data_IF_604177092158
#
_entry.id   IF_604177092158
#
_cell.length_a   1.000
_cell.length_b   1.000
_cell.length_c   1.000
_cell.angle_alpha   90.00
_cell.angle_beta   90.00
_cell.angle_gamma   90.00
#
_symmetry.space_group_name_H-M   'P 1'
#
loop_
_entity.id
_entity.type
_entity.pdbx_description
1 polymer ?
#
# COMPACT_ATOMS: atom_id res chain seq x y z
N UNK A 1 -4.32 -37.37 53.80
CA UNK A 1 -4.97 -36.28 53.55
C UNK A 1 -4.12 -35.16 52.62
N UNK A 2 -2.75 -34.98 52.87
CA UNK A 2 -1.87 -34.61 52.47
C UNK A 2 -1.32 -35.05 50.55
N UNK A 3 -0.85 -36.72 50.93
CA UNK A 3 -0.98 -36.77 49.45
C UNK A 3 -2.18 -36.51 48.59
N UNK A 4 -3.33 -36.84 49.05
CA UNK A 4 -4.59 -36.12 47.73
C UNK A 4 -4.73 -34.97 47.36
N UNK A 5 -3.79 -34.02 48.42
CA UNK A 5 -3.43 -32.64 48.04
C UNK A 5 -2.69 -32.83 47.02
N UNK A 6 -1.12 -33.22 47.27
CA UNK A 6 -0.10 -32.96 45.96
C UNK A 6 -0.53 -33.70 44.88
N UNK A 7 -1.84 -34.60 44.60
CA UNK A 7 -1.93 -35.35 43.76
C UNK A 7 -3.19 -34.37 42.86
N UNK A 8 -3.75 -33.90 43.39
CA UNK A 8 -4.58 -32.83 42.89
C UNK A 8 -4.16 -31.77 42.10
N UNK A 9 -3.07 -30.88 42.69
CA UNK A 9 -2.04 -29.81 42.57
C UNK A 9 -1.42 -30.07 41.63
N UNK A 10 -0.93 -31.35 41.21
CA UNK A 10 -0.26 -31.79 40.38
C UNK A 10 -1.31 -32.25 39.04
N UNK A 11 -2.47 -32.34 39.03
CA UNK A 11 -3.29 -32.88 38.31
C UNK A 11 -3.97 -31.10 37.10
N UNK A 12 -4.21 -30.45 38.15
CA UNK A 12 -4.14 -29.46 37.82
C UNK A 12 -3.49 -28.52 37.20
N UNK A 13 -2.35 -28.78 37.71
CA UNK A 13 -1.06 -28.16 36.98
C UNK A 13 -0.33 -28.40 35.55
N UNK A 14 -0.80 -29.86 35.37
CA UNK A 14 -0.98 -30.55 34.14
C UNK A 14 -2.23 -30.15 33.17
N UNK A 15 -3.34 -30.15 33.61
CA UNK A 15 -4.42 -29.96 33.24
C UNK A 15 -4.25 -28.43 32.43
N UNK A 16 -3.74 -27.49 33.32
CA UNK A 16 -3.35 -26.09 32.59
C UNK A 16 -2.14 -25.93 31.84
N UNK A 17 -1.22 -26.38 31.92
CA UNK A 17 -0.44 -26.82 30.79
C UNK A 17 -0.59 -26.97 29.82
N UNK A 18 -1.70 -28.48 29.62
CA UNK A 18 -2.17 -29.25 28.45
C UNK A 18 -3.04 -27.51 27.83
N UNK A 19 -4.23 -27.54 28.60
CA UNK A 19 -5.07 -26.28 27.78
C UNK A 19 -4.01 -25.34 26.87
N UNK A 20 -2.86 -24.83 28.21
CA UNK A 20 -1.88 -23.67 27.28
C UNK A 20 -1.18 -24.16 26.00
N UNK A 21 -1.11 -25.31 25.90
CA UNK A 21 -0.03 -26.24 24.83
C UNK A 21 -1.53 -25.79 23.84
N UNK A 22 -2.65 -26.46 23.80
CA UNK A 22 -3.73 -26.75 22.85
C UNK A 22 -3.51 -24.81 21.99
N UNK A 23 -3.88 -24.07 23.36
CA UNK A 23 -4.42 -23.48 22.68
C UNK A 23 -3.54 -22.61 21.62
N UNK A 24 -1.43 -22.16 22.27
CA UNK A 24 -0.63 -21.96 21.24
C UNK A 24 -1.18 -23.01 19.94
N UNK A 25 -0.75 -24.28 19.79
CA UNK A 25 -0.91 -24.75 18.81
C UNK A 25 -1.93 -24.36 17.86
N UNK A 26 -3.14 -24.02 18.59
CA UNK A 26 -4.30 -23.51 17.53
C UNK A 26 -4.53 -22.30 16.77
N UNK A 27 -3.96 -21.36 17.74
CA UNK A 27 -3.20 -20.27 17.67
C UNK A 27 -1.87 -20.16 16.35
N UNK A 28 -1.01 -20.65 16.38
CA UNK A 28 -0.10 -21.02 15.29
C UNK A 28 -0.93 -21.65 14.00
N UNK A 29 -1.20 -22.82 14.28
CA UNK A 29 -1.75 -23.06 13.12
C UNK A 29 -2.76 -22.31 12.49
N UNK A 30 -3.75 -21.38 12.88
CA UNK A 30 -4.51 -20.34 12.43
C UNK A 30 -3.55 -19.00 11.83
N UNK A 31 -2.36 -18.82 12.63
CA UNK A 31 -1.87 -18.05 11.74
C UNK A 31 -1.07 -18.47 10.06
N UNK A 32 -0.45 -19.56 10.46
CA UNK A 32 -0.26 -20.51 9.17
C UNK A 32 -1.30 -20.58 7.72
N UNK A 33 -2.44 -20.64 8.36
CA UNK A 33 -3.42 -20.84 7.60
C UNK A 33 -3.97 -19.64 6.61
N UNK A 34 -4.02 -18.62 8.19
CA UNK A 34 -4.36 -17.14 7.46
C UNK A 34 -3.34 -17.12 6.32
N UNK A 35 -1.83 -16.67 6.68
CA UNK A 35 -0.85 -16.69 6.06
C UNK A 35 -1.29 -17.20 4.24
N UNK A 36 -1.39 -18.56 4.35
CA UNK A 36 -1.54 -19.03 2.96
C UNK A 36 -2.99 -18.70 1.79
N UNK A 37 -4.10 -17.92 2.21
CA UNK A 37 -4.92 -17.22 2.32
C UNK A 37 -4.51 -16.46 1.62
N UNK A 38 -3.82 -15.56 2.14
CA UNK A 38 -3.41 -14.22 2.13
C UNK A 38 -2.62 -14.19 0.85
N UNK A 39 -1.87 -15.02 0.81
CA UNK A 39 -0.54 -15.74 0.10
C UNK A 39 -1.30 -15.36 -1.87
N UNK A 40 -2.62 -16.21 -1.34
CA UNK A 40 -3.70 -16.78 -2.51
C UNK A 40 -4.49 -15.30 -2.89
N UNK A 41 -4.66 -14.71 -2.16
CA UNK A 41 -5.20 -13.24 -2.17
C UNK A 41 -4.45 -12.43 -3.16
N UNK A 42 -2.89 -12.30 -2.95
CA UNK A 42 -2.45 -11.47 -3.55
C UNK A 42 -1.91 -11.84 -5.33
N UNK A 43 -1.77 -13.17 -5.27
CA UNK A 43 -1.61 -13.97 -6.06
C UNK A 43 -2.93 -13.64 -7.36
N UNK A 44 -4.08 -13.74 -6.75
CA UNK A 44 -5.58 -13.44 -7.15
C UNK A 44 -4.84 -11.91 -7.98
N UNK A 45 -4.57 -10.92 -6.67
CA UNK A 45 -4.24 -9.51 -7.17
C UNK A 45 -3.39 -9.10 -8.36
N UNK A 46 -1.95 -9.82 -8.24
CA UNK A 46 -1.67 -10.18 -9.18
C UNK A 46 -1.62 -10.18 -10.75
N UNK A 47 -2.63 -11.33 -10.69
CA UNK A 47 -3.13 -12.24 -11.84
C UNK A 47 -4.16 -10.89 -12.46
N UNK A 48 -5.06 -10.37 -11.66
CA UNK A 48 -5.99 -9.33 -11.66
C UNK A 48 -4.88 -8.12 -12.74
N UNK A 49 -3.94 -7.52 -11.76
CA UNK A 49 -3.19 -6.38 -12.86
C UNK A 49 -2.36 -6.84 -14.13
N UNK A 50 -2.12 -8.35 -14.08
CA UNK A 50 -1.64 -8.74 -15.49
C UNK A 50 -2.19 -9.05 -16.39
N UNK A 51 -3.73 -9.29 -16.26
CA UNK A 51 -4.84 -9.38 -17.51
C UNK A 51 -4.87 -8.10 -17.85
N UNK A 52 -4.40 -6.99 -16.66
CA UNK A 52 -5.11 -5.36 -17.44
C UNK A 52 -3.89 -5.42 -17.74
N UNK A 53 -2.75 -5.45 -17.49
CA UNK A 53 -1.59 -5.06 -18.59
C UNK A 53 -1.35 -5.70 -19.86
N UNK A 54 -2.63 -6.43 -20.39
CA UNK A 54 -2.12 -7.47 -21.61
C UNK A 54 -3.67 -6.85 -22.27
N UNK A 55 -4.43 -5.73 -21.52
CA UNK A 55 -5.23 -5.44 -22.20
C UNK A 55 -4.79 -3.87 -22.66
N UNK A 56 -3.77 -3.38 -21.85
CA UNK A 56 -3.35 -2.38 -22.53
C UNK A 56 -4.12 -0.97 -22.06
N UNK A 57 -2.89 0.34 -22.37
CA UNK A 57 -4.19 1.15 -21.92
C UNK A 57 -3.25 1.78 -20.81
N UNK A 58 -3.73 3.10 -20.42
CA UNK A 58 -3.12 3.82 -18.89
C UNK A 58 -4.27 3.13 -17.86
N UNK A 59 -3.67 3.08 -16.87
CA UNK A 59 -4.31 2.67 -15.79
C UNK A 59 -5.52 3.53 -14.61
N UNK A 60 -6.02 3.66 -14.81
CA UNK A 60 -7.34 4.49 -14.27
C UNK A 60 -8.54 3.81 -13.26
N UNK A 61 -9.25 4.33 -12.58
CA UNK A 61 -10.13 4.14 -11.51
C UNK A 61 -11.02 3.40 -11.72
N UNK A 62 -11.93 3.33 -13.19
CA UNK A 62 -12.68 2.10 -13.56
C UNK A 62 -12.17 0.94 -13.87
N UNK A 63 -10.86 0.37 -13.92
CA UNK A 63 -10.65 -0.65 -14.36
C UNK A 63 -11.02 -1.55 -12.78
N UNK A 64 -11.04 -3.25 -13.49
CA UNK A 64 -11.48 -3.71 -12.44
C UNK A 64 -10.48 -4.30 -10.90
N UNK A 65 -9.07 -3.69 -11.23
CA UNK A 65 -8.16 -3.62 -10.12
C UNK A 65 -8.78 -2.62 -9.18
N UNK A 66 -9.25 -1.17 -9.30
CA UNK A 66 -9.81 -0.37 -8.51
C UNK A 66 -10.95 -1.05 -7.94
N UNK A 67 -11.33 -1.79 -8.16
CA UNK A 67 -12.75 -2.01 -7.48
C UNK A 67 -12.37 -2.53 -6.05
N UNK A 68 -12.65 -2.23 -4.91
CA UNK A 68 -12.24 -2.81 -3.71
C UNK A 68 -13.52 -4.26 -3.34
N UNK A 69 -12.89 -5.21 -3.07
CA UNK A 69 -13.53 -6.45 -2.05
C UNK A 69 -13.67 -6.35 -0.85
N UNK A 70 -15.00 -6.11 -1.05
CA UNK A 70 -15.93 -5.74 -0.06
C UNK A 70 -15.70 -7.00 0.67
N UNK A 71 -16.10 -6.73 2.26
CA UNK A 71 -15.76 -8.22 3.13
C UNK A 71 -16.93 -9.19 2.74
N UNK A 72 -16.43 -10.77 1.91
CA UNK A 72 -17.66 -11.46 1.27
C UNK A 72 -16.56 -12.63 2.20
N UNK A 73 -17.46 -13.47 2.75
CA UNK A 73 -17.29 -15.02 2.89
C UNK A 73 -16.35 -15.79 2.00
N UNK A 74 -15.26 -15.99 2.55
CA UNK A 74 -14.30 -16.87 1.63
C UNK A 74 -14.92 -18.25 0.81
N UNK A 75 -16.12 -18.66 2.09
CA UNK A 75 -16.20 -20.21 0.93
C UNK A 75 -17.16 -19.32 -0.17
N UNK A 76 -17.65 -18.43 -0.83
CA UNK A 76 -18.26 -17.89 -1.43
C UNK A 76 -16.90 -17.42 -2.89
N UNK A 77 -16.22 -17.27 -2.54
CA UNK A 77 -14.81 -16.73 -3.26
C UNK A 77 -14.48 -18.07 -3.71
N UNK A 78 -14.30 -19.10 -3.23
CA UNK A 78 -13.56 -20.47 -3.67
C UNK A 78 -14.58 -21.18 -4.34
N UNK A 79 -16.18 -21.17 -4.07
CA UNK A 79 -17.33 -22.13 -5.03
C UNK A 79 -17.32 -21.29 -6.10
N UNK A 80 -16.89 -20.21 -6.40
CA UNK A 80 -16.68 -18.82 -8.02
C UNK A 80 -15.61 -19.99 -8.46
N UNK A 81 -14.60 -20.40 -7.82
CA UNK A 81 -13.61 -20.68 -9.01
C UNK A 81 -13.59 -21.95 -9.31
N UNK A 82 -14.13 -22.84 -8.66
CA UNK A 82 -14.50 -24.44 -9.13
C UNK A 82 -15.94 -24.61 -8.99
N UNK A 83 -16.29 -24.98 -10.08
CA UNK A 83 -17.52 -25.49 -10.50
C UNK A 83 -17.82 -26.87 -9.92
N UNK A 84 -16.62 -27.19 -9.24
CA UNK A 84 -16.84 -28.58 -8.37
C UNK A 84 -15.75 -28.92 -7.51
N UNK A 85 -16.29 -28.76 -5.98
CA UNK A 85 -15.42 -29.27 -5.13
C UNK A 85 -16.09 -28.81 -3.60
N UNK A 86 -17.58 -29.74 -4.01
CA UNK A 86 -17.89 -30.12 -3.01
C UNK A 86 -16.68 -31.13 -2.05
N UNK A 87 -16.43 -31.16 -0.61
CA UNK A 87 -16.20 -31.94 0.12
C UNK A 87 -14.66 -31.82 0.77
N UNK A 88 -14.41 -30.53 0.95
CA UNK A 88 -13.52 -30.16 1.89
C UNK A 88 -13.17 -28.54 3.20
N UNK A 89 -14.46 -28.22 2.60
CA UNK A 89 -14.68 -26.84 3.34
C UNK A 89 -14.53 -27.38 5.37
N UNK A 90 -12.64 -27.79 5.95
CA UNK A 90 -12.87 -27.59 7.00
C UNK A 90 -13.28 -26.92 8.00
N UNK A 91 -14.15 -27.60 8.92
CA UNK A 91 -15.34 -26.49 9.94
C UNK A 91 -14.60 -25.50 10.07
N UNK A 92 -13.45 -24.85 9.89
CA UNK A 92 -12.95 -23.42 10.32
C UNK A 92 -12.68 -22.57 9.12
N UNK A 93 -12.99 -22.62 8.07
CA UNK A 93 -13.36 -21.69 7.00
C UNK A 93 -14.68 -21.02 6.84
N UNK A 94 -15.86 -21.66 7.53
CA UNK A 94 -17.38 -20.88 7.20
C UNK A 94 -17.47 -20.11 7.76
N UNK A 95 -16.23 -19.56 8.88
CA UNK A 95 -16.36 -17.79 9.47
C UNK A 95 -15.20 -17.21 9.27
N UNK A 96 -14.48 -17.64 7.52
CA UNK A 96 -13.14 -16.50 7.12
C UNK A 96 -14.07 -15.74 6.19
N UNK A 97 -13.94 -14.34 6.41
CA UNK A 97 -13.79 -13.25 6.12
C UNK A 97 -12.77 -12.72 5.11
N UNK A 98 -13.09 -12.43 3.82
CA UNK A 98 -11.57 -11.60 2.73
C UNK A 98 -12.29 -10.43 2.26
N UNK A 99 -11.72 -9.51 2.78
CA UNK A 99 -11.35 -8.09 1.75
C UNK A 99 -10.18 -7.94 1.52
N UNK A 100 -10.37 -6.39 0.57
CA UNK A 100 -9.08 -5.94 -0.16
C UNK A 100 -9.22 -5.22 -0.71
N UNK A 101 -7.86 -4.35 -1.29
CA UNK A 101 -7.83 -3.23 -2.48
C UNK A 101 -7.01 -3.34 -3.16
N UNK A 102 -6.77 -2.83 -4.06
CA UNK A 102 -5.25 -2.37 -4.99
C UNK A 102 -5.51 -1.20 -5.34
N UNK A 103 -4.17 -0.43 -4.79
CA UNK A 103 -4.09 1.00 -4.40
C UNK A 103 -2.67 1.60 -5.50
N UNK A 104 -3.18 2.29 -6.60
CA UNK A 104 -2.06 2.93 -7.22
C UNK A 104 -0.77 3.97 -6.47
N UNK A 105 0.21 3.20 -6.00
CA UNK A 105 1.59 4.23 -5.90
C UNK A 105 1.48 5.28 -6.67
N UNK A 106 1.81 5.37 -8.07
CA UNK A 106 1.79 6.34 -8.71
C UNK A 106 1.05 7.43 -8.49
N UNK A 107 -0.32 7.25 -7.99
CA UNK A 107 -1.11 8.36 -7.61
C UNK A 107 -0.40 9.44 -6.85
N UNK A 108 0.58 9.41 -5.89
CA UNK A 108 1.40 9.80 -5.02
C UNK A 108 2.44 10.47 -5.51
N UNK A 109 2.92 11.47 -5.06
CA UNK A 109 4.44 12.17 -5.02
C UNK A 109 5.36 11.23 -4.32
N UNK A 110 5.88 10.51 -5.02
CA UNK A 110 7.44 9.61 -4.67
C UNK A 110 8.13 10.64 -3.96
N UNK A 111 8.53 10.10 -2.96
CA UNK A 111 9.69 10.58 -1.76
C UNK A 111 11.11 10.50 -2.49
N UNK A 112 11.13 8.54 -3.22
CA UNK A 112 12.34 8.32 -3.71
C UNK A 112 12.63 9.26 -4.58
N UNK A 113 11.81 9.62 -5.63
CA UNK A 113 12.44 10.89 -6.63
C UNK A 113 13.13 12.52 -5.90
N UNK A 114 12.96 12.56 -4.84
CA UNK A 114 13.57 13.98 -4.51
C UNK A 114 15.02 13.54 -4.73
N UNK A 115 15.85 12.64 -4.64
CA UNK A 115 17.32 12.20 -4.73
C UNK A 115 17.74 11.20 -5.62
N UNK A 116 18.26 11.45 -6.65
CA UNK A 116 18.81 10.72 -7.09
C UNK A 116 19.91 10.77 -7.58
N UNK A 117 21.27 9.51 -7.67
CA UNK A 117 22.14 9.59 -7.31
C UNK A 117 22.95 10.09 -6.63
N UNK A 118 22.30 10.61 -5.32
CA UNK A 118 23.03 11.64 -4.29
C UNK A 118 22.88 13.20 -4.36
N UNK A 119 21.80 13.56 -5.47
CA UNK A 119 21.23 15.14 -5.65
C UNK A 119 20.08 15.24 -6.27
N UNK A 120 19.73 16.31 -5.07
CA UNK A 120 18.16 16.88 -5.19
C UNK A 120 17.73 16.77 -6.61
N UNK A 121 16.54 16.35 -7.24
CA UNK A 121 15.86 17.01 -8.23
C UNK A 121 14.77 17.61 -7.82
N UNK A 122 15.43 18.75 -9.00
CA UNK A 122 14.84 20.57 -8.92
C UNK A 122 13.40 20.26 -9.35
N UNK A 123 12.75 19.29 -10.27
CA UNK A 123 11.95 19.11 -10.66
C UNK A 123 10.66 18.53 -9.55
N UNK A 124 11.43 17.47 -8.76
CA UNK A 124 10.81 16.85 -7.34
C UNK A 124 10.45 17.65 -6.60
N UNK A 125 12.19 18.51 -6.42
CA UNK A 125 11.83 19.51 -4.96
C UNK A 125 10.72 20.32 -5.36
N UNK A 126 10.21 21.06 -6.56
CA UNK A 126 9.06 22.56 -6.89
C UNK A 126 7.87 21.29 -6.59
N UNK A 127 7.92 19.94 -6.96
CA UNK A 127 6.72 19.22 -6.68
C UNK A 127 6.08 19.27 -5.41
N UNK A 128 7.07 18.48 -4.32
CA UNK A 128 7.15 18.78 -2.55
C UNK A 128 6.99 19.91 -2.32
N UNK A 129 7.44 21.26 -2.51
CA UNK A 129 7.78 22.58 -2.30
C UNK A 129 6.10 22.85 -2.11
N UNK A 130 5.35 22.33 -3.40
CA UNK A 130 4.40 22.72 -3.85
C UNK A 130 3.13 22.18 -2.53
N UNK A 131 2.76 20.77 -2.76
CA UNK A 131 2.34 20.05 -1.62
C UNK A 131 2.51 20.31 -0.16
N UNK A 132 3.54 21.04 0.15
CA UNK A 132 4.23 21.30 1.35
C UNK A 132 3.32 22.53 2.07
N UNK A 133 3.57 23.66 0.94
CA UNK A 133 2.81 24.60 0.51
C UNK A 133 1.39 24.38 1.44
N UNK A 134 0.62 23.89 -0.35
CA UNK A 134 -0.78 23.28 0.58
C UNK A 134 -1.31 22.68 1.74
N UNK A 135 0.03 22.19 2.42
CA UNK A 135 -0.55 21.40 3.52
C UNK A 135 -0.29 22.12 4.58
N UNK A 136 0.10 23.31 5.11
CA UNK A 136 0.86 23.99 5.52
C UNK A 136 1.76 23.82 6.14
N UNK A 137 2.62 23.10 5.79
CA UNK A 137 4.23 22.25 6.14
C UNK A 137 5.66 23.53 5.75
N UNK A 138 6.45 23.33 6.73
CA UNK A 138 7.35 24.26 6.97
C UNK A 138 8.28 24.11 5.58
N UNK A 139 8.49 24.87 4.56
CA UNK A 139 9.61 24.45 3.86
C UNK A 139 11.26 23.59 4.10
N UNK A 140 11.16 24.11 5.10
CA UNK A 140 12.81 23.86 5.81
C UNK A 140 13.08 22.08 6.64
N UNK A 141 11.04 21.48 6.38
CA UNK A 141 11.50 19.92 6.79
C UNK A 141 11.45 19.71 5.35
N UNK A 142 11.61 20.51 4.35
CA UNK A 142 11.44 19.39 3.11
C UNK A 142 12.76 19.45 2.57
N UNK A 143 13.84 20.49 3.22
CA UNK A 143 15.31 20.64 2.96
C UNK A 143 15.74 19.52 4.05
N UNK A 144 15.46 19.61 5.19
CA UNK A 144 15.50 18.26 6.04
C UNK A 144 15.39 17.14 5.36
N UNK A 145 14.22 16.55 4.91
CA UNK A 145 14.33 15.78 4.31
C UNK A 145 15.41 15.28 3.41
N UNK A 146 15.17 15.84 2.08
CA UNK A 146 16.29 16.08 1.25
C UNK A 146 17.50 15.52 1.86
N UNK A 147 18.06 16.45 2.40
CA UNK A 147 19.62 16.26 3.08
C UNK A 147 19.87 14.54 4.22
N UNK A 148 18.63 14.19 4.91
CA UNK A 148 18.50 13.09 5.75
C UNK A 148 18.35 12.09 4.25
N UNK A 149 17.80 12.38 3.32
CA UNK A 149 17.68 11.02 2.16
C UNK A 149 18.98 10.67 0.95
N UNK A 150 19.99 12.32 1.03
CA UNK A 150 21.32 12.08 0.62
C UNK A 150 21.89 11.18 1.33
N UNK A 151 21.68 11.32 2.67
CA UNK A 151 22.61 10.84 3.78
C UNK A 151 22.29 9.04 3.93
N UNK A 152 20.99 8.52 3.44
CA UNK A 152 20.09 7.34 3.53
C UNK A 152 20.79 6.69 1.98
N UNK A 153 21.16 7.43 1.01
CA UNK A 153 21.42 6.74 -0.34
C UNK A 153 23.04 6.78 -0.85
N UNK A 154 23.66 7.47 0.27
CA UNK A 154 25.12 7.07 0.14
C UNK A 154 25.77 5.60 0.25
N UNK A 155 26.77 5.62 -0.67
CA UNK A 155 27.28 4.37 -0.85
C UNK A 155 27.72 4.05 0.94
N UNK A 156 27.58 2.84 1.27
CA UNK A 156 28.01 2.47 2.63
C UNK A 156 29.58 3.07 2.99
N UNK A 157 30.62 3.39 2.23
CA UNK A 157 32.00 3.69 2.48
C UNK A 157 32.10 5.08 2.68
N UNK A 158 30.63 5.96 2.67
CA UNK A 158 30.71 7.31 2.22
C UNK A 158 29.76 7.91 3.79
N UNK A 159 29.02 6.38 4.26
CA UNK A 159 27.85 6.88 5.41
C UNK A 159 28.89 6.65 6.78
N UNK A 160 28.17 7.74 7.55
CA UNK A 160 28.36 8.28 9.21
C UNK A 160 27.86 7.16 10.02
N UNK A 161 28.64 6.66 10.95
CA UNK A 161 27.74 5.78 12.04
C UNK A 161 26.40 6.45 12.45
N UNK A 162 25.96 8.02 12.30
CA UNK A 162 24.84 8.29 11.97
C UNK A 162 24.02 8.25 10.99
N UNK A 163 24.07 7.76 9.85
CA UNK A 163 22.93 7.83 8.65
C UNK A 163 21.83 7.20 8.95
N UNK A 164 20.67 8.40 8.32
CA UNK A 164 19.35 7.32 8.37
C UNK A 164 19.32 6.40 8.08
N UNK A 165 18.35 4.94 8.05
CA UNK A 165 17.64 4.15 7.46
C UNK A 165 16.90 4.37 6.18
N UNK A 166 17.17 4.07 5.38
CA UNK A 166 16.11 4.16 3.62
C UNK A 166 14.61 4.16 4.34
N UNK A 167 13.74 4.70 4.31
CA UNK A 167 12.22 4.72 4.56
C UNK A 167 11.99 3.31 3.51
N UNK A 168 10.55 2.66 3.52
CA UNK A 168 10.35 1.51 3.02
C UNK A 168 8.81 2.22 2.73
N UNK A 169 8.12 2.90 3.40
CA UNK A 169 7.25 3.17 3.68
C UNK A 169 6.92 4.74 4.14
N UNK A 170 5.52 4.85 4.29
CA UNK A 170 5.75 6.78 4.66
C UNK A 170 5.55 7.35 5.78
N UNK A 171 5.00 5.84 6.88
CA UNK A 171 5.38 6.12 8.11
C UNK A 171 6.70 5.85 8.93
N UNK A 172 7.69 5.42 8.11
CA UNK A 172 8.71 5.56 8.78
C UNK A 172 9.76 6.77 7.97
N UNK A 173 8.89 7.72 7.58
CA UNK A 173 9.24 9.42 7.48
C UNK A 173 10.25 10.21 8.43
N UNK A 174 10.00 9.26 9.70
CA UNK A 174 10.21 10.26 10.73
C UNK A 174 11.74 10.13 11.55
N UNK A 175 12.52 8.70 10.32
CA UNK A 175 13.91 8.64 10.49
C UNK A 175 14.57 9.35 9.56
N UNK A 176 13.64 10.68 8.33
CA UNK A 176 14.27 11.53 7.92
C UNK A 176 13.99 12.85 8.30
N UNK A 177 13.95 13.06 9.99
CA UNK A 177 13.87 14.20 10.11
C UNK A 177 12.30 14.53 10.37
N UNK A 178 11.04 13.88 9.68
CA UNK A 178 9.79 14.44 9.93
C UNK A 178 9.40 14.19 11.24
N UNK A 179 8.13 14.78 11.57
CA UNK A 179 7.58 14.63 13.26
C UNK A 179 6.41 13.42 12.28
N UNK A 180 5.89 12.73 13.35
CA UNK A 180 4.96 11.51 13.07
C UNK A 180 3.76 12.13 12.80
N UNK A 181 3.33 13.41 13.18
CA UNK A 181 2.00 14.09 12.73
C UNK A 181 2.34 14.34 11.18
N UNK A 182 3.45 15.07 10.82
CA UNK A 182 3.47 15.47 9.70
C UNK A 182 3.76 14.15 8.64
N UNK A 183 4.37 13.33 9.04
CA UNK A 183 4.20 11.67 8.50
C UNK A 183 2.98 11.35 8.03
N UNK A 184 2.20 11.42 9.50
CA UNK A 184 0.82 11.07 9.04
C UNK A 184 -0.21 11.93 8.07
N UNK A 185 0.41 13.05 7.62
CA UNK A 185 -0.23 14.39 7.66
C UNK A 185 -0.28 13.94 5.81
N UNK A 186 1.10 13.94 5.32
CA UNK A 186 1.71 13.41 3.89
C UNK A 186 1.02 11.94 3.49
N UNK A 187 0.66 11.36 4.62
CA UNK A 187 0.59 9.71 3.96
C UNK A 187 -0.38 9.71 3.09
N UNK A 188 -1.18 10.43 2.97
CA UNK A 188 -2.38 10.35 1.44
C UNK A 188 -1.59 10.98 0.18
N UNK A 189 -1.07 11.59 0.22
CA UNK A 189 -0.24 12.48 -0.88
C UNK A 189 0.53 11.85 -0.90
N UNK A 190 1.94 11.12 -0.46
CA UNK A 190 3.30 11.13 -0.75
C UNK A 190 2.99 9.28 -0.41
N UNK A 191 4.67 8.56 -1.48
CA UNK A 191 4.31 7.27 -1.32
C UNK A 191 6.32 7.19 -1.14
N UNK A 192 6.49 6.12 -0.94
CA UNK A 192 8.07 5.88 -0.90
C UNK A 192 8.18 4.47 -1.75
N UNK A 193 9.05 4.98 -3.14
CA UNK A 193 9.30 4.12 -3.94
C UNK A 193 10.96 3.82 -4.98
N UNK A 194 11.59 2.52 -5.16
CA UNK A 194 12.75 2.42 -5.04
C UNK A 194 13.38 3.03 -5.74
N UNK A 195 12.56 3.90 -7.31
CA UNK A 195 13.08 4.33 -8.48
C UNK A 195 12.33 5.70 -8.34
N UNK A 196 12.61 6.53 -9.12
CA UNK A 196 12.18 7.67 -9.68
C UNK A 196 11.06 7.64 -10.28
N UNK A 197 9.71 8.09 -10.49
CA UNK A 197 8.02 7.69 -11.12
C UNK A 197 7.44 8.79 -11.42
N UNK A 198 6.93 8.78 -12.28
CA UNK A 198 6.28 9.72 -12.68
C UNK A 198 4.48 9.78 -11.71
N UNK A 199 3.85 10.66 -11.41
CA UNK A 199 1.96 10.54 -10.86
C UNK A 199 1.22 10.30 -12.14
N UNK A 200 0.29 9.27 -11.91
CA UNK A 200 -0.72 9.09 -12.86
C UNK A 200 -1.75 10.37 -12.63
N UNK A 201 -1.85 10.84 -13.51
CA UNK A 201 -2.96 12.01 -13.63
C UNK A 201 -4.01 10.85 -13.57
N UNK A 202 -4.69 9.94 -14.35
CA UNK A 202 -5.77 9.22 -14.00
C UNK A 202 -6.15 8.53 -12.63
N UNK A 203 -5.40 8.52 -11.67
CA UNK A 203 -5.70 8.10 -9.84
C UNK A 203 -5.60 8.81 -9.03
N UNK A 204 -4.37 9.89 -9.43
CA UNK A 204 -3.72 10.94 -8.34
C UNK A 204 -5.14 11.60 -7.58
N UNK A 205 -5.01 12.18 -6.68
CA UNK A 205 -6.26 13.28 -6.00
C UNK A 205 -5.87 14.24 -6.68
N UNK A 206 -6.76 15.76 -6.49
CA UNK A 206 -6.22 16.86 -6.68
C UNK A 206 -5.27 17.70 -6.15
N UNK A 207 -4.94 17.56 -4.81
CA UNK A 207 -3.88 17.67 -4.44
C UNK A 207 -2.75 17.37 -4.81
N UNK A 208 -2.47 15.80 -5.04
CA UNK A 208 -1.42 15.85 -5.86
C UNK A 208 -1.04 15.78 -7.09
N UNK A 209 -2.62 16.11 -8.10
CA UNK A 209 -2.21 17.15 -9.50
C UNK A 209 -1.88 18.33 -8.93
N UNK A 210 -2.19 18.94 -8.20
CA UNK A 210 -1.91 20.53 -7.97
C UNK A 210 -0.74 20.47 -8.01
N UNK A 211 0.12 19.49 -7.00
CA UNK A 211 0.93 19.89 -6.54
C UNK A 211 2.41 18.68 -8.07
N UNK A 212 1.95 18.04 -8.56
CA UNK A 212 2.49 17.54 -9.80
C UNK A 212 2.82 18.13 -11.29
N UNK A 213 1.72 18.68 -11.17
CA UNK A 213 1.56 19.80 -12.47
C UNK A 213 1.96 21.39 -12.14
N UNK A 214 2.84 21.52 -13.17
CA UNK A 214 3.29 23.24 -12.63
C UNK A 214 2.27 24.23 -13.09
N UNK A 215 2.18 25.19 -12.32
CA UNK A 215 0.66 26.56 -12.57
C UNK A 215 -0.30 25.90 -12.92
N UNK A 216 -1.06 24.44 -12.38
CA UNK A 216 -2.33 23.79 -12.06
C UNK A 216 -2.96 24.54 -10.85
N UNK A 217 -3.96 25.21 -11.05
CA UNK A 217 -4.57 25.46 -9.75
C UNK A 217 -5.51 24.75 -9.23
N UNK A 218 -6.44 25.23 -7.70
CA UNK A 218 -7.73 24.12 -7.34
C UNK A 218 -8.09 23.70 -8.42
N UNK A 219 -9.09 24.66 -8.96
CA UNK A 219 -10.06 24.34 -10.10
C UNK A 219 -9.83 23.66 -11.30
N UNK A 220 -8.43 23.93 -11.85
CA UNK A 220 -8.07 22.44 -12.68
C UNK A 220 -8.22 21.56 -12.19
N UNK A 221 -6.97 21.88 -11.57
CA UNK A 221 -7.16 19.95 -10.34
C UNK A 221 -8.40 19.47 -10.36
N UNK A 222 -9.37 20.22 -9.96
CA UNK A 222 -10.50 19.32 -9.70
C UNK A 222 -11.35 19.16 -11.30
N UNK A 223 -11.01 20.10 -12.34
CA UNK A 223 -11.82 19.80 -13.16
C UNK A 223 -11.29 18.66 -14.16
N UNK A 224 -10.01 18.24 -13.85
CA UNK A 224 -9.29 16.62 -14.02
C UNK A 224 -9.81 15.73 -13.92
N UNK A 225 -9.97 15.39 -12.27
CA UNK A 225 -10.31 14.72 -11.36
C UNK A 225 -11.98 14.51 -11.96
N UNK A 226 -12.55 15.69 -12.03
CA UNK A 226 -13.71 15.38 -12.49
C UNK A 226 -13.94 14.91 -14.28
N UNK A 227 -13.25 15.08 -15.29
CA UNK A 227 -12.90 14.88 -16.45
C UNK A 227 -12.50 13.28 -16.67
N UNK A 228 -11.76 12.40 -16.02
CA UNK A 228 -10.96 11.09 -15.87
C UNK A 228 -12.35 10.56 -15.60
N UNK A 229 -13.30 10.74 -14.41
CA UNK A 229 -14.56 9.88 -14.26
C UNK A 229 -15.42 9.39 -15.51
N UNK A 230 -15.69 10.47 -16.11
CA UNK A 230 -16.48 9.91 -17.50
C UNK A 230 -15.47 9.81 -18.50
N UNK A 231 -14.46 10.34 -18.87
CA UNK A 231 -13.74 9.40 -20.38
C UNK A 231 -11.73 9.77 -19.28
N UNK A 232 -11.12 8.57 -18.97
CA UNK A 232 -9.85 8.57 -18.57
C UNK A 232 -8.73 8.89 -19.84
N UNK A 233 -7.96 9.46 -19.47
CA UNK A 233 -7.00 9.90 -20.38
C UNK A 233 -6.05 8.91 -20.80
N UNK A 234 -5.88 8.77 -22.35
CA UNK A 234 -5.21 7.97 -22.55
C UNK A 234 -3.87 8.70 -23.42
N UNK A 235 -3.62 9.83 -23.00
CA UNK A 235 -2.19 10.20 -23.25
C UNK A 235 -2.07 12.02 -22.63
N UNK A 236 -0.82 11.97 -22.17
CA UNK A 236 -0.58 13.02 -21.87
C UNK A 236 -1.26 14.58 -22.93
N UNK A 237 -1.40 14.16 -24.03
CA UNK A 237 -1.88 14.94 -24.97
C UNK A 237 -3.67 15.43 -24.34
N UNK A 238 -4.37 14.53 -24.25
CA UNK A 238 -5.53 14.65 -23.95
C UNK A 238 -5.69 15.79 -22.52
N UNK A 239 -5.03 15.57 -21.98
CA UNK A 239 -4.60 16.44 -20.49
C UNK A 239 -4.27 17.97 -20.86
N UNK A 240 -3.71 17.95 -21.63
CA UNK A 240 -2.51 19.29 -22.23
C UNK A 240 -3.85 19.89 -23.23
N UNK A 241 -4.65 19.16 -23.84
CA UNK A 241 -5.94 20.16 -24.85
C UNK A 241 -7.13 20.74 -23.76
N UNK A 242 -7.32 19.52 -22.89
CA UNK A 242 -8.47 20.14 -21.77
C UNK A 242 -8.25 21.42 -21.30
N UNK A 243 -6.50 21.38 -20.28
CA UNK A 243 -6.15 22.29 -19.71
C UNK A 243 -5.84 23.72 -20.52
N UNK A 244 -5.55 23.67 -22.09
CA UNK A 244 -5.04 24.47 -22.93
C UNK A 244 -3.84 24.49 -22.49
N UNK A 245 -3.36 23.81 -22.25
CA UNK A 245 -1.36 24.00 -22.33
C UNK A 245 -1.14 24.36 -23.61
N UNK A 246 0.29 25.22 -23.62
CA UNK A 246 1.16 25.45 -24.45
C UNK A 246 2.16 24.45 -24.83
N UNK A 247 2.80 24.35 -23.44
CA UNK A 247 4.02 23.21 -23.67
C UNK A 247 3.43 21.86 -23.27
N UNK A 248 4.25 20.65 -23.63
CA UNK A 248 4.08 19.68 -23.48
C UNK A 248 4.70 19.41 -21.80
N UNK A 249 3.90 18.68 -21.37
CA UNK A 249 4.00 17.80 -20.08
C UNK A 249 4.90 16.72 -20.38
N UNK A 250 6.11 16.84 -18.22
CA UNK A 250 7.02 16.25 -19.08
C UNK A 250 6.90 14.25 -18.66
N UNK A 251 6.97 13.86 -19.60
CA UNK A 251 7.06 12.06 -19.05
C UNK A 251 7.10 11.43 -17.81
N UNK A 252 8.68 12.35 -17.44
CA UNK A 252 9.57 11.87 -15.78
C UNK A 252 8.57 12.83 -15.06
N UNK A 253 7.92 13.22 -15.23
CA UNK A 253 7.39 13.93 -13.93
C UNK A 253 5.57 13.27 -13.79
N UNK A 254 4.95 13.34 -14.98
CA UNK A 254 3.62 12.74 -14.88
C UNK A 254 3.43 11.62 -16.18
N UNK A 255 2.10 11.11 -15.98
CA UNK A 255 1.92 9.51 -16.88
C UNK A 255 -0.18 9.85 -17.00
N UNK A 256 -0.25 8.70 -17.37
CA UNK A 256 -1.45 7.88 -17.64
C UNK A 256 -1.40 6.43 -17.07
N UNK A 257 -0.45 5.71 -16.52
CA UNK A 257 -0.72 4.58 -16.06
C UNK A 257 0.74 4.67 -15.15
N UNK A 258 0.60 3.32 -14.62
CA UNK A 258 1.73 2.86 -13.17
C UNK A 258 1.89 1.65 -13.07
N UNK A 259 3.56 1.47 -12.81
CA UNK A 259 4.14 0.17 -12.91
C UNK A 259 3.72 -0.59 -10.94
N UNK A 260 3.63 0.49 -9.93
CA UNK A 260 3.59 0.30 -8.65
C UNK A 260 2.28 0.34 -8.01
N UNK A 261 2.47 -0.54 -7.18
CA UNK A 261 0.81 -1.43 -6.39
C UNK A 261 0.66 -1.58 -5.49
N UNK A 262 0.00 -1.41 -4.30
CA UNK A 262 -0.03 -1.38 -3.00
C UNK A 262 -1.27 -2.29 -2.94
N UNK A 263 -1.17 -3.85 -2.65
CA UNK A 263 -2.35 -5.02 -2.58
C UNK A 263 -2.20 -4.67 -0.66
N UNK A 264 -3.67 -4.28 -0.30
CA UNK A 264 -4.40 -4.10 0.70
C UNK A 264 -5.04 -5.27 0.69
N UNK A 265 -4.69 -6.77 1.79
CA UNK A 265 -5.67 -7.49 2.27
C UNK A 265 -5.19 -7.72 3.74
N UNK A 266 -7.12 -8.12 3.99
CA UNK A 266 -7.56 -8.40 5.50
C UNK A 266 -7.81 -9.76 5.89
N UNK A 267 -7.81 -10.50 6.37
CA UNK A 267 -8.81 -11.69 6.54
C UNK A 267 -8.90 -11.52 8.12
N UNK A 268 -9.99 -12.15 8.14
CA UNK A 268 -10.85 -11.92 9.51
C UNK A 268 -11.50 -14.18 9.17
N UNK A 269 -10.80 -13.88 10.88
CA UNK A 269 -11.20 -15.30 11.15
C UNK A 269 -11.60 -15.69 12.47
N UNK A 270 -13.06 -16.19 12.31
CA UNK A 270 -13.83 -15.65 14.18
C UNK A 270 -13.50 -14.17 14.41
N UNK A 271 -13.09 -14.07 15.32
CA UNK A 271 -12.80 -12.71 16.32
C UNK A 271 -11.08 -12.18 15.74
N UNK A 272 -10.40 -13.20 15.42
CA UNK A 272 -9.05 -12.50 14.68
C UNK A 272 -9.16 -12.35 13.73
N UNK A 273 -8.91 -10.99 13.23
CA UNK A 273 -8.22 -10.59 12.04
C UNK A 273 -6.38 -10.03 11.93
N UNK A 274 -6.30 -10.63 10.51
CA UNK A 274 -4.79 -10.35 10.01
C UNK A 274 -5.01 -9.13 8.87
N UNK A 275 -4.02 -7.99 8.58
CA UNK A 275 -3.60 -7.34 7.54
C UNK A 275 -2.42 -7.54 6.96
N UNK A 276 -2.51 -7.63 5.66
CA UNK A 276 -1.06 -7.67 5.18
C UNK A 276 -1.28 -6.21 3.80
N UNK A 277 -0.33 -5.56 3.88
CA UNK A 277 -0.07 -4.65 2.81
C UNK A 277 1.59 -5.55 2.04
N UNK A 278 1.32 -5.50 0.56
CA UNK A 278 2.01 -5.57 -0.56
C UNK A 278 2.58 -4.71 -1.19
N UNK A 279 3.79 -4.15 -1.38
CA UNK A 279 3.98 -3.66 -2.75
C UNK A 279 4.45 -4.35 -4.28
N UNK A 280 4.18 -3.80 -5.08
CA UNK A 280 3.58 -5.20 -5.93
C UNK A 280 4.36 -3.59 -7.40
N UNK A 281 5.12 -4.88 -8.38
CA UNK A 281 5.78 -3.87 -8.91
C UNK A 281 5.33 -4.88 -10.58
N UNK A 282 4.98 -3.61 -11.83
CA UNK A 282 4.63 -4.30 -12.64
C UNK A 282 5.49 -3.75 -14.27
N UNK A 283 6.02 -4.49 -15.10
CA UNK A 283 6.77 -4.47 -15.81
C UNK A 283 6.47 -5.10 -17.31
N UNK A 284 5.60 -4.39 -17.66
CA UNK A 284 4.78 -5.15 -19.14
C UNK A 284 3.61 -6.22 -18.20
N UNK A 285 3.81 -7.25 -18.96
CA UNK A 285 3.16 -8.43 -18.13
C UNK A 285 3.46 -9.04 -17.19
N UNK A 286 4.47 -8.88 -16.38
CA UNK A 286 4.93 -9.45 -15.57
C UNK A 286 4.97 -8.62 -14.35
N UNK A 287 4.46 -9.82 -13.01
CA UNK A 287 4.23 -8.76 -12.00
C UNK A 287 4.84 -9.58 -10.34
N UNK A 288 5.49 -8.93 -10.10
CA UNK A 288 6.27 -9.26 -8.66
C UNK A 288 6.05 -8.62 -7.65
N UNK A 289 6.37 -9.12 -6.63
CA UNK A 289 5.86 -8.45 -5.01
C UNK A 289 7.12 -8.23 -4.57
N UNK A 290 7.59 -7.11 -4.15
CA UNK A 290 8.66 -6.63 -3.95
C UNK A 290 9.22 -6.41 -2.21
N UNK A 291 7.73 -6.03 -1.26
CA UNK A 291 8.04 -6.62 -0.07
C UNK A 291 6.51 -6.80 0.31
N UNK A 292 6.27 -7.73 1.75
CA UNK A 292 5.34 -7.42 1.96
C UNK A 292 5.26 -7.29 3.77
N UNK A 293 4.21 -6.82 3.97
CA UNK A 293 4.13 -6.54 6.19
C UNK A 293 2.80 -6.92 6.29
N UNK A 294 2.64 -7.85 7.71
CA UNK A 294 1.78 -8.08 7.83
C UNK A 294 1.48 -7.97 9.32
N UNK A 295 0.41 -7.46 9.67
CA UNK A 295 0.11 -6.87 10.85
C UNK A 295 -1.62 -7.35 11.37
N UNK A 296 -1.00 -8.04 12.73
CA UNK A 296 -2.53 -8.58 13.60
C UNK A 296 -3.51 -7.24 14.02
N UNK A 297 -4.49 -7.18 13.79
CA UNK A 297 -5.70 -6.41 13.60
C UNK A 297 -6.58 -7.08 14.30
N UNK A 298 -6.74 -6.16 15.84
CA UNK A 298 -7.81 -6.70 16.89
C UNK A 298 -9.16 -5.74 16.24
N UNK A 299 -9.89 -7.26 15.94
CA UNK A 299 -11.27 -6.76 15.07
C UNK A 299 -11.85 -6.23 16.58
N UNK A 300 -12.63 -4.87 15.88
CA UNK A 300 -13.34 -4.24 16.59
C UNK A 300 -13.83 -5.30 17.57
N UNK A 301 -14.24 -5.43 18.36
CA UNK A 301 -15.63 -6.25 19.28
C UNK A 301 -16.69 -5.64 19.29
N UNK A 302 -17.34 -6.85 18.46
CA UNK A 302 -18.61 -6.79 18.46
C UNK A 302 -19.53 -5.71 19.31
N UNK A 303 -20.32 -4.77 19.17
CA UNK A 303 -21.40 -4.35 20.05
C UNK A 303 -22.60 -5.77 20.57
N UNK A 304 -22.07 -5.87 21.47
CA UNK A 304 -23.07 -6.96 22.30
C UNK A 304 -24.77 -6.53 22.22
#
# INVERSE_FOLDING_TARGET
>A
MLTVTLVATFAAAAMWQQWRSIEIETAERARVQSAWILIGALDWSRLILHEDARAGGGDHLAEPWAVPLEEARLSTFLAAQDGAAQNDASTDTQDAFLSGRIIDLQSRLNVGSLVVSGAVQPAAHRQFARLFSQLGLPATQLETLEQALIRATAPEAAQGDDAPLMPQQVEQLPWLGLSAANAALLAPYVTVLPERTPVNLNTASPEVLQAAMDGLDRAGAQALATARETRPFRSLDDVRALLRMESPLSPTEVSVGSNYFEVQGRLRLGDAAVKERSLVHRIGTQVSTLWRTRVADLAPAAPR
#
